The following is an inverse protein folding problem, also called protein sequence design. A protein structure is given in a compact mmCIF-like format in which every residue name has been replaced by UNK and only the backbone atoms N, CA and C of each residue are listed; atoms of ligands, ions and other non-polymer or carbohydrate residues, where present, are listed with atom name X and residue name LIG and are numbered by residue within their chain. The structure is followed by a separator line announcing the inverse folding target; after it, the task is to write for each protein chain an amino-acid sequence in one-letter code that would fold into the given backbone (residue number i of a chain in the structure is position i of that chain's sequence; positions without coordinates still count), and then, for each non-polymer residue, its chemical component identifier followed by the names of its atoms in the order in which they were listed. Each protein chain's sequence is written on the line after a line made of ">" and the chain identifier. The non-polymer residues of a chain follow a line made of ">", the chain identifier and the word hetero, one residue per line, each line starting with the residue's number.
data_IF_157832418808
#
_entry.id   IF_157832418808
#
_cell.length_a   1.000
_cell.length_b   1.000
_cell.length_c   1.000
_cell.angle_alpha   90.00
_cell.angle_beta   90.00
_cell.angle_gamma   90.00
#
_symmetry.space_group_name_H-M   'P 1'
#
loop_
_entity.id
_entity.type
_entity.pdbx_description
1 polymer ?
#
# COMPACT_ATOMS: atom_id res chain seq x y z
N UNK A 1 10.69 -14.99 4.20
CA UNK A 1 10.16 -13.62 3.46
C UNK A 1 11.26 -12.45 3.99
N UNK A 2 11.74 -11.70 2.98
CA UNK A 2 12.36 -10.27 2.94
C UNK A 2 11.62 -8.93 2.72
N UNK A 3 11.27 -8.44 3.97
CA UNK A 3 10.33 -7.16 3.80
C UNK A 3 11.64 -6.29 3.03
N UNK A 4 10.89 -5.94 2.18
CA UNK A 4 11.30 -5.06 1.23
C UNK A 4 12.65 -3.98 1.78
N UNK A 5 12.97 -3.52 0.93
CA UNK A 5 14.11 -2.23 1.27
C UNK A 5 13.85 -1.47 -0.45
N UNK A 6 12.55 -1.09 -0.97
CA UNK A 6 12.22 -0.30 -1.84
C UNK A 6 13.22 1.05 -1.06
N UNK A 7 13.60 1.78 -1.82
CA UNK A 7 13.70 3.43 -1.90
C UNK A 7 12.99 3.89 -2.91
N UNK A 8 12.93 5.24 -2.68
CA UNK A 8 12.13 5.14 -4.12
C UNK A 8 10.45 4.71 -4.29
N UNK A 9 9.73 4.44 -3.08
CA UNK A 9 8.84 3.61 -3.37
C UNK A 9 7.44 5.12 -3.83
N UNK A 10 7.74 5.95 -3.86
CA UNK A 10 6.69 7.26 -5.00
C UNK A 10 7.48 7.35 -6.31
N UNK A 11 8.88 7.47 -6.26
CA UNK A 11 8.74 7.04 -7.81
C UNK A 11 8.49 5.83 -8.83
N UNK A 12 8.78 4.89 -7.69
CA UNK A 12 8.39 3.41 -8.71
C UNK A 12 6.96 3.58 -8.61
N UNK A 13 5.72 3.92 -7.72
CA UNK A 13 4.61 4.10 -7.61
C UNK A 13 4.16 5.11 -8.73
N UNK A 14 4.32 6.18 -9.08
CA UNK A 14 4.20 7.33 -10.27
C UNK A 14 4.27 6.53 -11.74
N UNK A 15 6.00 5.83 -11.46
CA UNK A 15 5.82 5.04 -13.03
C UNK A 15 4.67 3.59 -13.46
N UNK A 16 3.88 3.05 -12.46
CA UNK A 16 2.86 2.32 -12.50
C UNK A 16 2.05 3.38 -12.79
N UNK A 17 1.33 4.54 -12.63
CA UNK A 17 0.70 5.58 -13.04
C UNK A 17 0.59 5.84 -13.99
N UNK A 18 1.99 6.32 -14.32
CA UNK A 18 2.38 6.29 -16.17
C UNK A 18 1.72 5.36 -16.68
N UNK A 19 2.27 3.72 -16.45
CA UNK A 19 1.81 2.63 -17.27
C UNK A 19 0.45 2.10 -17.21
N UNK A 20 -0.36 2.46 -16.39
CA UNK A 20 -1.91 2.90 -16.74
C UNK A 20 -2.30 3.35 -17.20
N UNK A 21 -1.80 4.85 -17.38
CA UNK A 21 -2.26 5.77 -18.40
C UNK A 21 -2.21 5.18 -20.04
N UNK A 22 -0.56 4.80 -20.01
CA UNK A 22 -0.19 4.36 -21.16
C UNK A 22 -1.53 3.17 -21.71
N UNK A 23 -1.32 2.20 -20.71
CA UNK A 23 -2.71 1.42 -21.32
C UNK A 23 -3.76 1.77 -21.46
N UNK A 24 -3.78 2.91 -21.36
CA UNK A 24 -5.41 3.43 -21.37
C UNK A 24 -6.67 3.33 -20.47
N UNK A 25 -6.17 2.08 -19.37
CA UNK A 25 -7.16 2.08 -18.08
C UNK A 25 -8.12 3.32 -17.76
N UNK A 26 -8.76 3.24 -17.11
CA UNK A 26 -9.58 4.23 -16.56
C UNK A 26 -9.35 4.02 -15.01
N UNK A 27 -8.95 5.35 -14.60
CA UNK A 27 -8.04 5.76 -13.20
C UNK A 27 -9.33 5.86 -11.86
N UNK A 28 -10.61 6.24 -12.30
CA UNK A 28 -11.92 6.40 -11.91
C UNK A 28 -12.87 5.32 -12.55
N UNK A 29 -13.93 5.58 -11.52
CA UNK A 29 -15.06 4.56 -11.67
C UNK A 29 -16.63 5.72 -11.29
N UNK A 30 -17.36 6.04 -11.45
CA UNK A 30 -18.47 7.10 -11.17
C UNK A 30 -18.62 8.35 -9.93
N UNK A 31 -17.02 8.88 -10.84
CA UNK A 31 -16.35 10.33 -9.81
C UNK A 31 -15.37 9.59 -8.79
N UNK A 32 -15.04 8.26 -8.54
CA UNK A 32 -14.10 7.69 -7.48
C UNK A 32 -13.02 7.47 -7.89
N UNK A 33 -11.66 7.79 -7.40
CA UNK A 33 -10.76 7.02 -7.48
C UNK A 33 -10.47 5.49 -7.37
N UNK A 34 -9.67 5.16 -8.80
CA UNK A 34 -9.44 3.64 -8.23
C UNK A 34 -8.53 3.42 -7.96
N UNK A 35 -7.44 3.85 -8.21
CA UNK A 35 -5.79 3.31 -7.75
C UNK A 35 -5.68 4.17 -6.93
N UNK A 36 -5.56 6.01 -7.06
CA UNK A 36 -5.25 6.80 -5.79
C UNK A 36 -5.62 8.08 -6.42
N UNK A 37 -5.89 8.57 -5.02
CA UNK A 37 -7.32 10.02 -4.93
C UNK A 37 -5.89 11.34 -4.78
N UNK A 38 -5.44 11.69 -6.32
CA UNK A 38 -4.96 13.24 -6.53
C UNK A 38 -5.64 14.24 -5.69
N UNK A 39 -4.95 14.40 -4.63
CA UNK A 39 -5.46 15.60 -4.42
C UNK A 39 -4.36 16.80 -4.07
N UNK A 40 -4.69 17.78 -3.87
CA UNK A 40 -3.94 18.78 -3.55
C UNK A 40 -2.96 18.96 -2.36
N UNK A 41 -3.16 18.49 -1.43
CA UNK A 41 -1.88 17.81 -0.50
C UNK A 41 -1.68 16.13 -0.65
N UNK A 42 -1.56 16.16 -2.09
CA UNK A 42 -0.85 14.60 -2.45
C UNK A 42 0.16 15.31 -3.09
N UNK A 43 1.77 14.04 -3.19
CA UNK A 43 2.65 14.00 -3.31
C UNK A 43 3.19 13.93 -5.28
N UNK A 44 2.09 13.43 -5.91
CA UNK A 44 2.17 12.67 -6.90
C UNK A 44 0.99 13.38 -7.51
N UNK A 45 1.27 13.85 -8.92
CA UNK A 45 0.14 14.91 -9.22
C UNK A 45 -0.03 14.16 -11.00
N UNK A 46 -1.58 14.38 -11.58
CA UNK A 46 -1.95 13.47 -12.69
C UNK A 46 -2.25 14.87 -13.52
N UNK A 47 -1.79 15.57 -14.10
CA UNK A 47 -2.27 16.46 -14.78
C UNK A 47 -2.37 15.92 -16.42
N UNK A 48 -3.46 16.22 -16.99
CA UNK A 48 -3.69 15.77 -18.62
C UNK A 48 -2.91 14.68 -18.84
N UNK A 49 -3.06 13.60 -17.82
CA UNK A 49 -2.50 12.44 -18.18
C UNK A 49 -0.83 12.31 -18.07
N UNK A 50 -0.53 13.89 -17.60
CA UNK A 50 1.15 13.38 -17.11
C UNK A 50 1.27 13.09 -15.61
N UNK A 51 2.28 12.23 -14.86
CA UNK A 51 2.14 11.94 -13.74
C UNK A 51 3.46 12.94 -13.51
N UNK A 52 3.72 13.67 -12.12
CA UNK A 52 4.42 14.12 -11.81
C UNK A 52 4.88 14.17 -10.33
N UNK A 53 6.01 13.94 -9.97
CA UNK A 53 6.05 14.18 -8.36
C UNK A 53 6.71 15.32 -7.91
N UNK A 54 6.29 15.56 -6.87
CA UNK A 54 6.75 17.04 -6.13
C UNK A 54 8.39 16.97 -5.47
N UNK A 55 9.05 17.99 -5.84
CA UNK A 55 10.77 17.54 -5.82
C UNK A 55 10.92 17.14 -4.28
N UNK A 56 12.16 16.50 -4.22
CA UNK A 56 12.26 15.93 -3.12
C UNK A 56 11.09 15.03 -2.39
N UNK A 57 10.20 14.51 -3.22
CA UNK A 57 9.29 13.63 -2.33
C UNK A 57 9.43 12.20 -3.04
N UNK A 58 10.77 12.01 -4.07
CA UNK A 58 10.67 10.86 -4.49
C UNK A 58 11.62 9.55 -4.30
N UNK A 59 11.60 9.87 -2.75
CA UNK A 59 12.04 8.71 -1.69
C UNK A 59 11.23 8.56 -1.15
N UNK A 60 10.05 9.66 -0.60
CA UNK A 60 8.67 9.56 0.30
C UNK A 60 8.03 8.64 -0.02
N UNK A 61 7.68 8.32 1.50
CA UNK A 61 6.29 6.80 0.88
C UNK A 61 5.49 7.41 -0.11
N UNK A 62 4.47 6.77 -0.78
CA UNK A 62 3.85 6.99 -1.94
C UNK A 62 2.23 6.77 -0.93
N UNK A 63 1.46 8.37 -0.43
CA UNK A 63 0.47 8.43 -0.21
C UNK A 63 -0.84 8.45 -0.97
N UNK A 64 -1.94 8.72 -0.37
CA UNK A 64 -3.07 8.53 -1.09
C UNK A 64 -3.32 7.60 -2.10
N UNK A 65 -2.83 6.63 -1.89
CA UNK A 65 -3.05 5.24 -2.42
C UNK A 65 -4.60 4.53 -1.89
N UNK A 66 -4.83 4.22 -3.32
CA UNK A 66 -6.08 3.38 -2.50
C UNK A 66 -5.78 2.16 -2.50
N UNK A 67 -6.40 1.00 -1.51
CA UNK A 67 -6.05 -0.53 -1.63
C UNK A 67 -6.16 -1.49 -2.56
N UNK A 68 -6.65 -0.79 -4.14
CA UNK A 68 -6.53 -1.38 -5.10
C UNK A 68 -5.07 -1.05 -6.19
N UNK A 69 -5.26 0.42 -5.80
CA UNK A 69 -4.26 0.79 -5.92
C UNK A 69 -2.48 0.14 -5.43
N UNK A 70 -2.26 0.14 -4.52
CA UNK A 70 -1.83 -0.89 -3.70
C UNK A 70 -1.70 -1.92 -4.18
N UNK A 71 -2.42 -2.94 -3.83
CA UNK A 71 -2.70 -4.14 -4.69
C UNK A 71 -2.34 -4.30 -6.10
N UNK A 72 -2.57 -3.66 -6.77
CA UNK A 72 -2.27 -3.65 -8.52
C UNK A 72 -0.69 -3.50 -8.47
N UNK A 73 -0.48 -2.37 -7.93
CA UNK A 73 0.85 -1.96 -7.91
C UNK A 73 2.07 -3.00 -7.12
N UNK A 74 1.29 -3.50 -6.01
CA UNK A 74 2.35 -4.69 -5.49
C UNK A 74 2.36 -5.96 -6.45
N UNK A 75 1.30 -6.15 -7.07
CA UNK A 75 1.82 -7.42 -8.32
C UNK A 75 1.98 -7.08 -9.56
N UNK A 76 2.31 -5.62 -9.73
CA UNK A 76 3.01 -5.00 -11.39
C UNK A 76 4.17 -4.89 -11.07
N UNK A 77 4.69 -4.85 -9.72
CA UNK A 77 6.42 -5.02 -8.91
C UNK A 77 6.67 -6.56 -9.03
N UNK A 78 6.07 -7.10 -9.28
CA UNK A 78 5.72 -9.14 -9.31
C UNK A 78 5.91 -8.96 -7.52
N UNK A 79 5.95 -8.65 -6.80
CA UNK A 79 5.09 -8.91 -5.51
C UNK A 79 3.48 -8.74 -4.51
N UNK A 80 3.46 -8.67 -3.41
CA UNK A 80 2.09 -8.74 -2.68
C UNK A 80 1.83 -7.70 -1.70
N UNK A 81 0.84 -7.60 -1.20
CA UNK A 81 0.73 -6.93 0.11
C UNK A 81 1.16 -7.66 1.05
N UNK A 82 1.40 -7.33 2.10
CA UNK A 82 1.17 -7.81 3.79
C UNK A 82 0.49 -8.88 3.98
N UNK A 83 0.93 -9.71 4.20
CA UNK A 83 -0.82 -10.84 5.54
C UNK A 83 -1.06 -9.73 6.47
N UNK A 84 -1.80 -9.66 7.14
CA UNK A 84 -1.93 -9.31 9.00
C UNK A 84 -1.01 -9.97 9.53
N UNK A 85 -1.22 -11.36 9.37
CA UNK A 85 -0.14 -12.34 10.07
C UNK A 85 1.69 -11.94 9.92
N UNK A 86 1.79 -11.20 8.73
CA UNK A 86 3.42 -11.28 8.74
C UNK A 86 3.33 -9.64 9.31
N UNK A 87 2.19 -9.02 8.70
CA UNK A 87 2.41 -7.38 9.54
C UNK A 87 3.12 -8.02 11.26
N UNK A 88 1.88 -8.69 11.86
CA UNK A 88 1.72 -8.72 13.24
C UNK A 88 3.88 -9.31 13.48
N UNK A 89 3.70 -10.24 12.71
CA UNK A 89 5.35 -10.75 12.76
C UNK A 89 6.73 -9.73 13.00
N UNK A 90 6.22 -8.75 12.25
CA UNK A 90 7.52 -7.40 12.60
C UNK A 90 7.41 -6.93 13.74
N UNK A 91 5.99 -6.84 14.13
CA UNK A 91 5.70 -5.67 15.17
C UNK A 91 5.97 -6.16 16.73
N UNK A 92 5.03 -7.74 16.58
CA UNK A 92 5.34 -8.65 17.80
C UNK A 92 6.33 -10.13 17.67
N UNK A 93 7.22 -9.90 19.05
CA UNK A 93 8.03 -11.24 19.05
C UNK A 93 7.42 -11.91 19.51
N UNK A 94 7.82 -13.17 19.34
CA UNK A 94 7.22 -14.50 19.86
C UNK A 94 6.34 -14.06 21.05
N UNK A 95 5.49 -13.85 21.01
CA UNK A 95 4.40 -13.95 22.11
C UNK A 95 4.27 -13.14 23.11
N UNK A 96 4.74 -11.86 22.70
CA UNK A 96 4.19 -10.50 23.17
C UNK A 96 3.21 -10.13 22.66
N UNK A 97 1.99 -10.07 23.45
CA UNK A 97 1.20 -8.78 23.13
C UNK A 97 1.92 -7.30 22.66
N UNK A 98 1.34 -6.47 21.95
CA UNK A 98 1.61 -4.96 22.16
C UNK A 98 1.79 -4.12 23.40
N UNK A 99 2.52 -4.68 24.18
CA UNK A 99 2.82 -3.96 25.25
C UNK A 99 3.01 -2.04 25.54
N UNK A 100 1.93 -1.43 25.39
CA UNK A 100 1.91 0.29 24.86
C UNK A 100 3.11 0.58 25.28
N UNK A 101 3.48 0.10 26.70
CA UNK A 101 4.82 0.77 27.56
C UNK A 101 6.21 0.83 26.70
N UNK A 102 6.40 -0.41 25.12
CA UNK A 102 7.06 -0.84 24.42
C UNK A 102 7.39 0.06 23.19
N UNK A 103 5.80 0.81 23.04
CA UNK A 103 5.88 1.74 21.65
C UNK A 103 6.18 3.14 22.31
N UNK A 104 7.56 3.65 22.53
CA UNK A 104 8.00 5.08 23.06
C UNK A 104 7.53 6.03 20.82
N UNK A 105 6.26 6.36 21.40
CA UNK A 105 6.03 7.42 20.71
C UNK A 105 6.92 8.69 20.71
N UNK A 106 8.23 8.56 20.06
CA UNK A 106 9.53 9.52 19.78
C UNK A 106 9.72 10.09 18.77
N UNK A 107 9.56 11.33 18.29
CA UNK A 107 10.44 11.62 17.20
C UNK A 107 12.11 10.96 17.01
N UNK A 108 12.37 11.09 17.79
CA UNK A 108 13.67 9.64 17.60
C UNK A 108 13.99 8.38 16.90
N UNK A 109 12.95 7.86 17.15
CA UNK A 109 12.89 6.84 16.03
C UNK A 109 11.40 6.60 15.51
N UNK A 110 10.74 7.51 15.14
CA UNK A 110 9.55 7.22 14.59
C UNK A 110 8.66 8.61 14.13
N UNK A 111 8.40 8.65 12.94
CA UNK A 111 8.01 9.82 12.28
C UNK A 111 5.97 9.56 12.63
N UNK A 112 5.91 10.28 13.66
CA UNK A 112 4.59 9.98 14.41
C UNK A 112 3.88 11.79 14.89
N UNK A 113 2.86 11.28 15.20
CA UNK A 113 1.95 12.93 16.23
C UNK A 113 2.68 14.15 15.72
N UNK A 114 2.96 14.23 14.21
CA UNK A 114 2.76 15.56 13.63
C UNK A 114 4.79 15.83 14.18
N UNK A 115 5.50 15.51 14.68
CA UNK A 115 6.37 15.95 14.90
C UNK A 115 7.73 16.49 13.82
N UNK A 116 7.02 16.07 13.03
CA UNK A 116 7.75 16.21 11.41
C UNK A 116 7.28 17.21 10.53
N UNK A 117 5.92 16.97 10.90
CA UNK A 117 4.99 18.00 9.98
C UNK A 117 5.05 17.05 8.76
N UNK A 118 5.39 16.37 8.12
CA UNK A 118 4.95 15.44 7.02
C UNK A 118 5.43 14.14 7.14
N UNK A 119 5.32 13.50 6.11
CA UNK A 119 6.44 12.20 5.89
C UNK A 119 7.67 12.58 5.94
N UNK A 120 8.56 11.28 6.25
CA UNK A 120 9.95 11.32 6.10
C UNK A 120 10.46 10.72 4.65
N UNK A 121 11.86 10.53 4.21
CA UNK A 121 12.01 9.64 3.26
C UNK A 121 12.40 8.42 4.12
N UNK A 122 12.04 7.20 3.12
CA UNK A 122 12.09 6.28 3.46
C UNK A 122 12.91 5.57 4.09
N UNK A 123 13.20 4.95 5.53
CA UNK A 123 14.30 4.59 6.22
C UNK A 123 14.85 5.97 6.79
N UNK A 124 14.73 6.58 7.07
CA UNK A 124 14.58 7.71 7.71
C UNK A 124 15.06 7.72 9.25
N UNK A 125 14.87 6.25 10.34
CA UNK A 125 14.93 6.23 11.57
C UNK A 125 15.57 4.52 10.85
N UNK A 126 16.25 3.85 12.00
CA UNK A 126 16.65 2.62 11.75
C UNK A 126 15.71 1.18 12.08
N UNK A 127 16.08 0.69 11.59
CA UNK A 127 15.23 -0.75 11.45
C UNK A 127 14.54 -1.59 12.51
N UNK A 128 13.66 -2.14 12.75
CA UNK A 128 13.40 -2.96 13.67
C UNK A 128 14.41 -4.18 13.62
N UNK A 129 14.09 -5.21 14.96
CA UNK A 129 15.08 -6.53 15.01
C UNK A 129 15.22 -7.49 13.54
N UNK A 130 13.73 -6.78 12.69
CA UNK A 130 13.70 -7.79 11.16
C UNK A 130 14.20 -7.19 9.95
N UNK A 131 14.79 -6.34 10.87
CA UNK A 131 15.54 -5.16 9.39
C UNK A 131 14.54 -4.78 8.79
N UNK A 132 13.02 -4.24 9.35
CA UNK A 132 11.81 -3.73 8.57
C UNK A 132 12.26 -2.46 9.47
N UNK A 133 12.14 -1.34 8.27
CA UNK A 133 12.18 0.10 8.59
C UNK A 133 10.52 0.89 8.48
N UNK A 134 10.02 2.16 8.97
CA UNK A 134 9.08 2.39 8.86
C UNK A 134 7.50 1.58 9.27
N UNK A 135 7.74 0.58 10.15
CA UNK A 135 6.83 -0.42 10.45
C UNK A 135 5.79 0.60 11.21
N UNK A 136 6.11 1.18 12.11
CA UNK A 136 5.33 1.83 12.81
C UNK A 136 5.49 3.69 12.73
N UNK A 137 4.93 4.41 12.17
CA UNK A 137 4.90 5.90 11.50
C UNK A 137 5.37 6.08 10.26
N UNK A 138 5.29 7.30 9.92
CA UNK A 138 5.29 7.59 8.92
C UNK A 138 4.41 7.81 7.85
N UNK A 139 3.46 6.33 7.44
CA UNK A 139 2.56 5.96 7.10
C UNK A 139 1.83 4.23 7.63
N UNK A 140 0.65 4.44 7.63
CA UNK A 140 -0.15 3.16 8.12
C UNK A 140 -0.09 2.83 6.41
N UNK A 141 -0.16 1.34 6.59
CA UNK A 141 -0.14 0.42 5.11
C UNK A 141 -1.14 -0.15 4.76
N UNK A 142 -1.60 -0.48 4.09
CA UNK A 142 -2.99 -1.32 3.34
C UNK A 142 -2.05 -2.90 3.52
N UNK A 143 -3.17 -3.80 4.20
CA UNK A 143 -2.72 -5.05 3.98
C UNK A 143 -3.53 -6.39 2.82
N UNK A 144 -3.04 -7.39 2.42
CA UNK A 144 -3.74 -8.63 2.27
C UNK A 144 -4.28 -9.29 3.09
N UNK A 145 -5.80 -9.35 3.34
CA UNK A 145 -6.07 -10.90 4.08
C UNK A 145 -7.11 -11.15 3.21
N UNK A 146 -6.19 -12.61 2.97
CA UNK A 146 -7.24 -13.50 2.29
C UNK A 146 -8.37 -14.12 2.89
N UNK A 147 -8.59 -13.95 3.85
CA UNK A 147 -10.20 -14.16 4.58
C UNK A 147 -11.09 -13.71 4.94
N UNK A 148 -10.45 -12.00 4.55
CA UNK A 148 -11.81 -11.22 4.52
C UNK A 148 -12.75 -10.85 3.20
N UNK A 149 -13.72 -11.34 3.31
CA UNK A 149 -14.94 -11.35 2.36
C UNK A 149 -15.75 -9.78 2.80
N UNK A 150 -14.97 -9.14 3.55
CA UNK A 150 -16.00 -7.44 3.22
C UNK A 150 -15.59 -7.11 1.81
N UNK A 151 -17.04 -6.85 0.93
CA UNK A 151 -16.96 -6.29 0.03
C UNK A 151 -16.49 -4.54 -0.16
N UNK A 152 -16.46 -4.36 1.13
CA UNK A 152 -15.99 -2.49 1.01
C UNK A 152 -15.21 -2.35 1.61
N UNK A 153 -14.88 -2.94 2.44
CA UNK A 153 -13.59 -2.56 3.67
C UNK A 153 -12.60 -2.96 3.03
N UNK A 154 -11.21 -2.64 3.70
CA UNK A 154 -10.14 -3.79 3.43
C UNK A 154 -9.32 -3.03 4.64
N UNK A 155 -7.87 -3.87 5.47
CA UNK A 155 -7.23 -3.56 6.86
C UNK A 155 -6.39 -3.02 6.25
N UNK A 156 -5.67 -1.66 7.09
CA UNK A 156 -4.73 -1.11 6.98
C UNK A 156 -4.04 -1.54 8.59
N UNK A 157 -2.44 -0.96 8.75
CA UNK A 157 -2.29 -1.24 9.64
C UNK A 157 -1.00 -0.11 9.98
N UNK A 158 -0.09 -0.27 11.21
CA UNK A 158 0.52 0.69 11.47
C UNK A 158 0.60 2.35 12.05
N UNK A 159 1.05 2.96 11.74
CA UNK A 159 0.68 4.53 12.19
C UNK A 159 1.27 5.23 11.30
N UNK A 160 0.36 6.32 11.52
CA UNK A 160 0.27 7.60 10.07
C UNK A 160 1.47 8.95 10.98
N UNK A 161 1.99 9.58 10.18
CA UNK A 161 2.98 10.66 10.67
C UNK A 161 2.12 11.75 11.39
N UNK A 162 0.71 12.00 11.05
CA UNK A 162 -0.39 12.96 11.76
C UNK A 162 -0.85 11.93 12.88
N UNK A 163 -0.65 10.92 13.22
CA UNK A 163 -1.37 10.46 14.24
C UNK A 163 -0.58 10.21 15.57
N UNK A 164 -0.86 9.88 16.53
CA UNK A 164 -0.28 9.46 18.43
C UNK A 164 -0.81 9.05 19.04
N UNK A 165 -2.21 7.46 18.52
CA UNK A 165 -2.62 6.32 19.62
C UNK A 165 -2.16 5.19 18.85
N UNK A 166 -1.75 4.26 20.15
CA UNK A 166 -1.80 2.94 19.88
C UNK A 166 -2.40 2.10 19.37
N UNK A 167 -3.96 2.55 19.66
CA UNK A 167 -5.13 2.13 18.70
C UNK A 167 -5.03 1.89 17.38
N UNK A 168 -4.38 2.96 17.08
CA UNK A 168 -3.92 3.16 15.17
C UNK A 168 -3.19 2.29 14.91
N UNK A 169 -2.33 1.63 15.48
CA UNK A 169 -1.51 0.67 15.20
C UNK A 169 -1.83 -0.86 14.65
N UNK A 170 -2.53 -1.06 15.55
CA UNK A 170 -3.50 -2.54 14.98
C UNK A 170 -4.55 -2.60 14.11
N UNK A 171 -4.02 -3.48 13.11
CA UNK A 171 -5.10 -3.26 11.93
C UNK A 171 -6.36 -3.43 12.08
N UNK A 172 -7.06 -1.90 11.41
CA UNK A 172 -8.31 -1.72 11.64
C UNK A 172 -8.74 -1.70 9.85
N UNK A 173 -9.91 -1.31 9.72
CA UNK A 173 -10.98 -1.24 8.36
C UNK A 173 -10.97 -0.28 8.06
N UNK A 174 -11.01 0.20 6.70
CA UNK A 174 -11.01 1.15 6.33
C UNK A 174 -11.87 0.81 5.11
N UNK A 175 -12.53 1.46 4.63
CA UNK A 175 -12.49 1.49 2.76
C UNK A 175 -12.20 1.44 1.29
N UNK A 176 -12.09 0.37 0.61
CA UNK A 176 -10.99 0.49 0.20
C UNK A 176 -10.74 1.31 -0.96
N UNK A 177 -11.55 2.01 -1.17
CA UNK A 177 -11.52 3.28 -1.94
C UNK A 177 -10.95 4.81 -1.49
N UNK A 178 -10.37 4.61 0.21
CA UNK A 178 -9.60 5.79 1.07
C UNK A 178 -8.32 5.33 0.44
N UNK A 179 -7.90 6.98 0.31
CA UNK A 179 -6.36 7.15 0.05
C UNK A 179 -6.31 8.71 1.27
N UNK A 180 -5.69 8.65 1.64
CA UNK A 180 -4.79 9.80 2.73
C UNK A 180 -3.61 10.32 2.72
N UNK A 181 -3.25 11.56 3.43
CA UNK A 181 -1.63 12.08 2.95
C UNK A 181 -0.74 10.83 4.45
N UNK A 182 -1.82 10.12 4.77
CA UNK A 182 -0.48 8.75 5.75
C UNK A 182 -1.21 7.59 5.48
N UNK A 183 -2.01 7.12 4.85
CA UNK A 183 -1.97 5.87 4.22
C UNK A 183 -1.24 5.28 2.86
N UNK A 184 -0.53 4.77 2.98
CA UNK A 184 0.31 4.06 1.90
C UNK A 184 0.25 2.70 1.49
N UNK A 185 1.79 2.31 0.95
CA UNK A 185 2.03 0.89 0.63
C UNK A 185 3.49 0.40 1.32
N UNK A 186 3.20 -0.77 1.54
CA UNK A 186 4.21 -1.63 1.63
C UNK A 186 4.04 -3.24 0.63
N UNK A 187 5.10 -3.36 -0.45
CA UNK A 187 5.23 -4.25 -1.16
C UNK A 187 5.95 -5.75 -0.13
N UNK A 188 5.88 -6.74 -0.77
CA UNK A 188 6.29 -7.89 0.03
C UNK A 188 6.74 -8.80 -1.31
N UNK A 189 8.10 -9.42 -1.12
CA UNK A 189 8.28 -10.61 -1.86
C UNK A 189 8.73 -12.06 -1.41
N UNK A 190 8.03 -12.65 -2.09
CA UNK A 190 8.81 -14.19 -1.43
C UNK A 190 9.85 -14.32 -1.99
N UNK A 191 10.41 -15.01 -0.96
CA UNK A 191 11.72 -15.53 -1.13
C UNK A 191 12.56 -16.38 -2.76
N UNK A 192 11.62 -16.86 -3.49
CA UNK A 192 11.89 -17.28 -4.99
C UNK A 192 12.20 -16.41 -5.55
N UNK A 193 11.53 -15.30 -5.66
CA UNK A 193 12.07 -13.98 -6.73
C UNK A 193 13.68 -13.51 -6.46
N UNK A 194 14.54 -14.29 -6.56
CA UNK A 194 15.60 -13.96 -6.70
C UNK A 194 15.78 -13.04 -7.87
N UNK A 195 16.47 -11.59 -7.58
CA UNK A 195 16.88 -10.47 -8.33
C UNK A 195 16.52 -9.82 -9.70
N UNK A 196 14.78 -9.58 -9.64
CA UNK A 196 14.62 -8.28 -10.18
C UNK A 196 12.97 -8.33 -10.11
N UNK A 197 12.15 -7.01 -9.83
CA UNK A 197 11.13 -6.95 -10.21
C UNK A 197 10.95 -7.51 -11.81
N UNK A 198 9.74 -8.41 -11.90
CA UNK A 198 9.74 -8.99 -12.98
C UNK A 198 8.65 -7.33 -13.38
N UNK A 199 9.01 -6.15 -14.17
CA UNK A 199 8.00 -4.85 -14.40
C UNK A 199 7.73 -5.34 -15.31
N UNK A 200 6.45 -6.29 -14.94
CA UNK A 200 5.44 -6.70 -16.26
C UNK A 200 4.15 -6.80 -15.96
N UNK A 201 3.28 -6.92 -17.38
CA UNK A 201 2.37 -7.14 -17.53
C UNK A 201 1.73 -8.27 -17.97
N UNK A 202 1.14 -9.28 -16.96
CA UNK A 202 0.79 -10.39 -17.31
C UNK A 202 -0.62 -10.30 -17.81
N UNK A 203 -1.08 -11.27 -18.79
CA UNK A 203 -2.59 -11.45 -19.15
C UNK A 203 -3.04 -11.79 -17.86
N UNK A 204 -3.31 -12.41 -16.64
CA UNK A 204 -4.45 -12.06 -15.67
C UNK A 204 -3.94 -10.73 -14.75
N UNK A 205 -3.15 -10.01 -14.65
CA UNK A 205 -3.14 -8.61 -14.03
C UNK A 205 -3.86 -7.68 -15.12
N UNK A 206 -3.80 -8.07 -16.42
CA UNK A 206 -4.70 -7.07 -17.53
C UNK A 206 -6.03 -7.48 -17.07
N UNK A 207 -6.69 -8.77 -17.09
CA UNK A 207 -8.23 -9.21 -17.07
C UNK A 207 -8.31 -8.68 -15.55
N UNK A 208 -7.87 -8.34 -14.49
CA UNK A 208 -8.14 -8.18 -13.07
C UNK A 208 -8.99 -6.63 -13.31
N UNK A 209 -7.69 -5.79 -14.39
CA UNK A 209 -7.73 -4.50 -14.16
C UNK A 209 -9.41 -4.44 -15.15
N UNK A 210 -8.90 -4.71 -16.53
CA UNK A 210 -10.23 -5.03 -17.02
C UNK A 210 -11.32 -5.16 -16.40
N UNK A 211 -11.64 -6.09 -15.40
CA UNK A 211 -12.88 -6.60 -14.55
C UNK A 211 -13.34 -5.19 -13.95
N UNK A 212 -11.88 -4.82 -12.93
CA UNK A 212 -12.40 -3.73 -12.03
C UNK A 212 -13.20 -2.65 -13.12
N UNK A 213 -12.64 -1.77 -13.87
CA UNK A 213 -12.97 -1.27 -14.92
C UNK A 213 -14.09 -1.40 -15.66
N UNK A 214 -14.78 -2.05 -15.70
CA UNK A 214 -15.92 -2.28 -16.20
C UNK A 214 -17.22 -1.25 -16.04
N UNK A 215 -17.69 -0.52 -16.48
CA UNK A 215 -18.92 0.92 -16.32
C UNK A 215 -20.12 0.35 -15.68
N UNK A 216 -20.32 -1.13 -15.37
CA UNK A 216 -21.51 -1.42 -14.98
C UNK A 216 -21.54 -3.12 -14.47
N UNK A 217 -21.26 -3.18 -13.48
CA UNK A 217 -21.40 -3.96 -12.09
C UNK A 217 -22.89 -3.50 -11.51
N UNK A 218 -24.44 -4.20 -12.25
CA UNK A 218 -25.25 -3.91 -11.33
C UNK A 218 -25.48 -4.93 -10.18
N UNK A 219 -24.10 -5.33 -9.42
CA UNK A 219 -23.91 -5.95 -7.80
C UNK A 219 -22.69 -5.20 -7.55
N UNK A 220 -23.00 -4.64 -7.02
CA UNK A 220 -21.16 -4.13 -6.96
C UNK A 220 -20.63 -4.72 -5.67
N UNK A 221 -21.14 -4.81 -4.86
CA UNK A 221 -20.76 -5.75 -3.69
C UNK A 221 -20.40 -7.71 -4.30
N UNK A 222 -20.73 -7.90 -5.23
CA UNK A 222 -20.31 -9.51 -5.73
C UNK A 222 -19.44 -8.89 -6.60
N UNK A 223 -19.23 -7.87 -7.63
CA UNK A 223 -17.76 -7.40 -8.21
C UNK A 223 -16.40 -7.42 -7.38
N UNK A 224 -16.69 -6.62 -6.12
CA UNK A 224 -15.75 -6.31 -4.99
C UNK A 224 -15.00 -7.47 -4.79
N UNK A 225 -16.37 -8.62 -4.27
CA UNK A 225 -16.05 -10.08 -3.45
C UNK A 225 -15.03 -10.96 -4.83
N UNK A 226 -15.21 -10.76 -6.32
CA UNK A 226 -14.87 -11.78 -7.64
C UNK A 226 -13.71 -10.62 -7.83
N UNK A 227 -13.39 -9.45 -7.51
CA UNK A 227 -12.37 -8.49 -7.50
C UNK A 227 -11.13 -9.18 -6.77
N UNK A 228 -11.99 -9.30 -5.63
CA UNK A 228 -10.60 -9.30 -4.70
C UNK A 228 -10.06 -10.80 -4.38
N UNK A 229 -11.20 -11.88 -4.47
CA UNK A 229 -10.79 -13.22 -5.06
C UNK A 229 -10.09 -13.50 -5.82
N UNK A 230 -9.83 -12.59 -6.85
CA UNK A 230 -8.66 -12.56 -8.22
C UNK A 230 -7.57 -12.36 -7.88
N UNK A 231 -7.23 -10.70 -7.00
CA UNK A 231 -6.14 -10.01 -6.39
C UNK A 231 -5.55 -11.36 -5.33
N UNK A 232 -6.10 -12.01 -4.52
CA UNK A 232 -5.90 -12.84 -3.96
C UNK A 232 -4.79 -14.11 -4.55
N UNK A 233 -5.90 -14.32 -5.45
CA UNK A 233 -5.03 -15.46 -5.92
C UNK A 233 -3.99 -15.31 -7.02
N UNK A 234 -3.82 -14.08 -7.25
CA UNK A 234 -2.51 -13.57 -8.20
C UNK A 234 -1.51 -13.31 -7.05
N UNK A 235 -2.14 -13.27 -5.75
CA UNK A 235 -0.49 -13.62 -4.70
C UNK A 235 -0.28 -14.40 -4.12
N UNK A 236 -1.47 -15.78 -4.56
CA UNK A 236 -1.01 -17.15 -4.17
C UNK A 236 -0.06 -17.42 -5.59
N UNK A 237 -0.05 -17.34 -7.01
CA UNK A 237 0.23 -17.61 -8.11
C UNK A 237 1.87 -17.50 -8.07
N UNK A 238 2.35 -16.09 -7.45
CA UNK A 238 3.28 -15.64 -7.60
C UNK A 238 4.78 -16.44 -6.75
N UNK A 239 4.17 -17.42 -5.71
CA UNK A 239 4.85 -18.17 -4.80
C UNK A 239 5.25 -19.34 -5.48
N UNK A 240 5.86 -19.77 -6.92
CA UNK A 240 6.25 -20.78 -7.36
C UNK A 240 7.68 -20.65 -7.51
#
# INVERSE_FOLDING_TARGET
>A
MKLTRLQRISELFAQFLNWLIEQNFPTEINGRPLFYNDRPQSRIHIDNKIVSIEKGYEDHPATFVTWFGAAIFSIWLGGRLPTQKEWKKTIFTKGSELKSEQILFSKDHENVAQYYGDTTPVRFFPPNQFGVYDEIGNVSIWLSNPEDDNPFEKLKAGLEWNHSSERGILPNPRPHWLGTSGLGIRVVFDEIKKDQPDTGFSEELRDVVEFLTKEKHTNIQGANLELFRKINNLFKKEII
#
